data_IF_058277379828
#
_entry.id   IF_058277379828
#
_cell.length_a   1.000
_cell.length_b   1.000
_cell.length_c   1.000
_cell.angle_alpha   90.00
_cell.angle_beta   90.00
_cell.angle_gamma   90.00
#
_symmetry.space_group_name_H-M   'P 1'
#
loop_
_entity.id
_entity.type
_entity.pdbx_description
1 polymer ?
#
# COMPACT_ATOMS: atom_id res chain seq x y z
N UNK A 1 -19.99 -12.49 -5.37
CA UNK A 1 -19.17 -11.21 -6.43
C UNK A 1 -17.80 -11.65 -5.71
N UNK A 2 -17.10 -12.31 -6.84
CA UNK A 2 -15.62 -12.37 -6.28
C UNK A 2 -15.01 -11.28 -6.21
N UNK A 3 -14.34 -10.41 -4.92
CA UNK A 3 -13.11 -9.59 -5.31
C UNK A 3 -11.62 -9.73 -5.68
N UNK A 4 -11.42 -9.11 -6.34
CA UNK A 4 -9.85 -9.14 -7.42
C UNK A 4 -8.73 -8.49 -6.43
N UNK A 5 -7.42 -9.14 -6.11
CA UNK A 5 -6.71 -8.35 -5.56
C UNK A 5 -5.57 -7.65 -7.21
N UNK A 6 -5.96 -8.10 -8.35
CA UNK A 6 -5.75 -7.24 -9.12
C UNK A 6 -5.89 -6.49 -9.81
N UNK A 7 -4.64 -5.61 -10.70
CA UNK A 7 -4.48 -3.94 -10.89
C UNK A 7 -4.23 -4.40 -12.90
N UNK A 8 -4.48 -3.27 -13.59
CA UNK A 8 -3.96 -3.69 -14.66
C UNK A 8 -3.47 -1.96 -14.61
N UNK A 9 -2.06 -2.28 -15.30
CA UNK A 9 -1.20 -0.84 -15.25
C UNK A 9 -1.53 -0.68 -16.65
N UNK A 10 -1.17 -1.68 -17.76
CA UNK A 10 -1.17 -1.58 -18.75
C UNK A 10 -2.13 -2.75 -19.41
N UNK A 11 -2.88 -2.32 -21.02
CA UNK A 11 -3.25 -3.95 -21.56
C UNK A 11 -3.38 -5.13 -21.42
N UNK A 12 -1.88 -5.43 -21.00
CA UNK A 12 -0.97 -6.44 -20.92
C UNK A 12 -0.28 -6.63 -20.03
N UNK A 13 -0.36 -5.74 -18.61
CA UNK A 13 0.42 -5.73 -17.54
C UNK A 13 -0.47 -5.92 -16.30
N UNK A 14 -0.54 -7.01 -15.93
CA UNK A 14 -1.65 -6.84 -14.33
C UNK A 14 -0.60 -7.50 -13.12
N UNK A 15 -0.96 -6.60 -12.09
CA UNK A 15 -0.40 -6.89 -10.82
C UNK A 15 -1.08 -7.59 -10.14
N UNK A 16 -0.73 -8.60 -9.17
CA UNK A 16 -2.13 -9.21 -8.32
C UNK A 16 -0.81 -8.82 -7.39
N UNK A 17 -1.54 -7.97 -6.29
CA UNK A 17 -1.17 -7.59 -4.75
C UNK A 17 -1.03 -8.99 -3.81
N UNK A 18 -2.00 -9.61 -3.62
CA UNK A 18 -1.86 -10.82 -3.40
C UNK A 18 -0.74 -12.22 -3.69
N UNK A 19 -0.17 -11.86 -4.94
CA UNK A 19 1.17 -12.75 -5.44
C UNK A 19 2.28 -12.31 -5.66
N UNK A 20 2.18 -10.84 -5.44
CA UNK A 20 3.33 -9.61 -5.41
C UNK A 20 2.83 -8.70 -4.45
N UNK A 21 3.33 -9.03 -3.16
CA UNK A 21 2.68 -8.00 -2.05
C UNK A 21 3.18 -6.58 -1.96
N UNK A 22 4.57 -6.44 -2.67
CA UNK A 22 4.92 -5.09 -2.74
C UNK A 22 5.43 -5.20 -4.47
N UNK A 23 5.30 -3.77 -4.51
CA UNK A 23 5.93 -3.31 -5.83
C UNK A 23 7.32 -1.99 -6.01
N UNK A 24 7.89 -2.00 -6.99
CA UNK A 24 8.95 -1.21 -6.21
C UNK A 24 8.90 -0.33 -7.87
N UNK A 25 8.44 1.37 -8.21
CA UNK A 25 8.73 2.06 -8.98
C UNK A 25 9.69 2.63 -9.22
N UNK A 26 10.42 2.91 -10.28
CA UNK A 26 11.81 3.52 -10.35
C UNK A 26 11.52 4.09 -11.79
N UNK A 27 12.47 4.91 -11.86
CA UNK A 27 12.88 5.88 -13.43
C UNK A 27 13.49 7.65 -13.32
N UNK A 28 13.93 7.77 -14.57
CA UNK A 28 14.02 9.56 -14.19
C UNK A 28 13.08 10.71 -14.27
N UNK A 29 12.97 11.86 -13.50
CA UNK A 29 12.14 13.03 -13.96
C UNK A 29 11.23 12.97 -15.32
N UNK A 30 10.40 12.79 -14.97
CA UNK A 30 9.55 13.04 -16.26
C UNK A 30 8.81 11.39 -17.07
N UNK A 31 9.56 10.66 -16.31
CA UNK A 31 9.02 9.13 -17.01
C UNK A 31 7.58 8.97 -16.19
N UNK A 32 6.95 9.66 -15.93
CA UNK A 32 5.69 9.34 -15.67
C UNK A 32 5.43 8.27 -14.46
N UNK A 33 6.47 8.29 -13.56
CA UNK A 33 6.08 7.25 -12.44
C UNK A 33 5.29 7.88 -11.40
N UNK A 34 4.86 8.90 -11.07
CA UNK A 34 3.58 9.59 -10.32
C UNK A 34 2.43 9.00 -11.11
N UNK A 35 2.00 9.26 -12.32
CA UNK A 35 0.68 8.93 -12.62
C UNK A 35 1.00 7.03 -12.72
N UNK A 36 1.46 6.69 -12.88
CA UNK A 36 1.74 4.98 -12.86
C UNK A 36 1.58 4.68 -11.69
N UNK A 37 2.14 5.61 -10.32
CA UNK A 37 1.16 5.26 -9.20
C UNK A 37 -0.25 5.56 -9.22
N UNK A 38 -0.86 6.68 -9.73
CA UNK A 38 -2.12 7.45 -9.11
C UNK A 38 -2.76 6.20 -10.35
N UNK A 39 -2.63 5.88 -10.87
CA UNK A 39 -3.38 4.40 -11.72
C UNK A 39 -3.52 3.33 -10.98
N UNK A 40 -2.38 2.84 -10.46
CA UNK A 40 -2.60 1.60 -9.07
C UNK A 40 -3.23 2.13 -7.81
N UNK A 41 -2.88 3.39 -7.61
CA UNK A 41 -4.23 3.81 -6.06
C UNK A 41 -5.38 3.50 -7.02
N UNK A 42 -5.86 4.09 -7.83
CA UNK A 42 -7.47 4.28 -8.10
C UNK A 42 -7.57 2.72 -8.44
N UNK A 43 -7.19 2.15 -9.38
CA UNK A 43 -7.44 0.70 -9.28
C UNK A 43 -7.28 -0.15 -7.83
N UNK A 44 -6.60 0.09 -7.21
CA UNK A 44 -6.52 -0.69 -5.95
C UNK A 44 -7.79 -0.48 -5.27
N UNK A 45 -8.07 1.32 -4.99
CA UNK A 45 -8.95 1.95 -4.19
C UNK A 45 -10.55 1.33 -4.34
N UNK A 46 -10.74 1.05 -5.82
CA UNK A 46 -11.76 1.13 -6.79
C UNK A 46 -12.64 -0.04 -6.50
N UNK A 47 -13.90 -0.03 -6.03
CA UNK A 47 -14.93 -1.15 -6.05
C UNK A 47 -15.43 -2.03 -6.85
N UNK A 48 -15.30 -1.16 -8.38
CA UNK A 48 -14.96 -1.83 -9.49
C UNK A 48 -13.71 -2.05 -10.11
N UNK A 49 -13.58 -3.47 -10.08
CA UNK A 49 -12.39 -4.26 -11.09
C UNK A 49 -12.38 -3.43 -12.33
N UNK A 50 -10.73 -3.42 -12.76
CA UNK A 50 -11.06 -2.66 -14.40
C UNK A 50 -10.63 -3.39 -14.92
N UNK A 51 -9.78 -5.02 -14.76
CA UNK A 51 -10.26 -6.17 -15.60
C UNK A 51 -11.55 -6.60 -16.32
N UNK A 52 -12.60 -6.73 -15.09
CA UNK A 52 -13.80 -7.58 -15.49
C UNK A 52 -14.93 -6.96 -14.82
N UNK A 53 -15.94 -6.40 -15.82
CA UNK A 53 -16.90 -5.75 -14.94
C UNK A 53 -17.72 -6.36 -13.76
N UNK A 54 -17.91 -7.53 -14.21
CA UNK A 54 -18.61 -8.85 -13.26
C UNK A 54 -17.91 -8.80 -11.86
N UNK A 55 -16.54 -8.03 -11.38
CA UNK A 55 -15.26 -8.54 -10.45
C UNK A 55 -15.38 -7.69 -9.49
N UNK A 56 -15.98 -7.43 -8.35
CA UNK A 56 -15.56 -6.75 -7.43
C UNK A 56 -13.90 -6.08 -7.18
N UNK A 57 -14.03 -4.42 -7.49
CA UNK A 57 -12.23 -4.26 -7.30
C UNK A 57 -12.25 -4.24 -5.94
N UNK A 58 -10.48 -3.82 -5.73
CA UNK A 58 -10.10 -4.40 -4.42
C UNK A 58 -10.37 -4.24 -3.00
N UNK A 59 -10.86 -2.75 -2.92
CA UNK A 59 -11.50 -1.76 -2.18
C UNK A 59 -10.29 -1.22 -1.54
N UNK A 60 -9.06 -1.51 -1.54
CA UNK A 60 -8.75 -1.28 -0.20
C UNK A 60 -8.43 -0.12 0.05
N UNK A 61 -8.28 0.17 1.29
CA UNK A 61 -7.81 1.58 1.95
C UNK A 61 -5.93 1.73 1.71
N UNK A 62 -6.24 3.23 1.55
CA UNK A 62 -4.58 3.33 1.20
C UNK A 62 -3.91 4.64 1.77
N UNK A 63 -2.92 4.28 2.39
CA UNK A 63 -2.17 5.31 3.13
C UNK A 63 -0.91 5.54 1.89
N UNK A 64 -0.78 6.65 2.32
CA UNK A 64 0.41 7.64 1.14
C UNK A 64 1.04 8.45 1.97
N UNK A 65 2.56 8.25 1.27
CA UNK A 65 3.75 9.01 2.48
C UNK A 65 4.51 9.45 0.87
N UNK A 66 4.55 10.95 0.82
CA UNK A 66 4.96 11.80 0.21
C UNK A 66 6.26 13.05 0.63
N UNK A 67 7.67 12.60 0.40
CA UNK A 67 8.47 13.14 0.89
C UNK A 67 8.65 14.23 0.44
N UNK A 68 8.38 14.87 -1.33
CA UNK A 68 8.04 15.78 -1.54
C UNK A 68 7.41 16.98 -1.33
N UNK A 69 6.22 16.22 -1.22
CA UNK A 69 4.31 17.42 -0.74
C UNK A 69 3.91 17.59 -2.08
N UNK A 70 4.70 17.39 -2.67
CA UNK A 70 4.39 18.01 -4.43
C UNK A 70 2.98 16.84 -5.36
N UNK A 71 3.53 15.92 -5.81
CA UNK A 71 2.55 15.40 -6.68
C UNK A 71 0.84 14.89 -6.24
N UNK A 72 2.23 14.02 -4.83
CA UNK A 72 0.50 12.70 -4.12
C UNK A 72 0.03 13.65 -3.26
N UNK A 73 0.74 15.09 -2.21
CA UNK A 73 -0.06 16.09 -2.07
C UNK A 73 -1.34 16.74 -2.28
N UNK A 74 -1.60 16.47 -3.41
CA UNK A 74 -2.69 16.85 -3.84
C UNK A 74 -4.41 15.94 -3.84
N UNK A 75 -3.77 14.89 -3.51
CA UNK A 75 -4.52 13.92 -3.21
C UNK A 75 -5.49 14.26 -1.64
N UNK A 76 -5.21 15.06 -0.99
CA UNK A 76 -5.82 15.58 0.09
C UNK A 76 -6.60 14.83 0.72
N UNK A 77 -7.61 14.18 0.19
CA UNK A 77 -8.26 13.13 1.05
C UNK A 77 -8.38 12.27 1.19
N UNK A 78 -7.01 11.61 1.06
CA UNK A 78 -5.96 10.87 1.65
C UNK A 78 -5.08 11.20 3.06
N UNK A 79 -4.83 12.64 3.12
CA UNK A 79 -4.06 12.73 4.29
C UNK A 79 -2.80 12.59 3.65
N UNK A 80 -1.86 12.79 2.88
CA UNK A 80 -0.64 12.31 2.78
C UNK A 80 0.22 13.00 3.83
N UNK A 81 1.45 11.87 4.16
CA UNK A 81 2.24 11.98 5.17
C UNK A 81 3.24 12.61 4.48
N UNK A 82 3.80 14.29 4.64
CA UNK A 82 4.69 15.11 3.99
C UNK A 82 6.40 15.31 4.77
N UNK A 83 6.03 14.96 5.94
CA UNK A 83 7.23 15.20 7.00
C UNK A 83 7.47 13.12 7.24
N UNK A 84 9.00 13.97 7.68
CA UNK A 84 9.70 12.45 8.84
C UNK A 84 8.78 12.00 10.04
N UNK A 85 7.68 13.00 10.90
CA UNK A 85 7.14 12.92 11.88
C UNK A 85 5.90 11.97 11.00
N UNK A 86 5.41 12.19 10.63
CA UNK A 86 4.04 11.87 10.00
C UNK A 86 4.50 10.47 8.72
N UNK A 87 5.56 10.45 8.67
CA UNK A 87 5.98 9.06 7.55
C UNK A 87 6.39 8.10 8.64
N UNK A 88 7.00 8.55 9.80
CA UNK A 88 7.56 7.58 10.70
C UNK A 88 5.90 7.33 11.63
N UNK A 89 5.20 7.95 12.15
CA UNK A 89 3.79 7.62 12.55
C UNK A 89 2.81 7.09 11.87
N UNK A 90 2.67 6.93 9.89
CA UNK A 90 2.04 6.36 9.23
C UNK A 90 2.74 4.63 9.83
N UNK A 91 4.04 4.66 9.62
CA UNK A 91 4.18 3.28 9.73
C UNK A 91 4.21 2.84 11.13
N UNK A 92 4.55 3.04 12.16
CA UNK A 92 4.21 2.50 13.44
C UNK A 92 2.71 2.33 13.52
N UNK A 93 1.85 3.39 12.71
CA UNK A 93 0.41 2.86 13.32
C UNK A 93 -0.07 1.26 11.70
N UNK A 94 0.81 1.14 10.41
CA UNK A 94 0.94 0.11 9.61
C UNK A 94 1.12 -0.97 10.37
N UNK A 95 1.88 -1.12 10.93
CA UNK A 95 2.67 -1.85 11.98
C UNK A 95 2.28 -2.93 13.27
N UNK A 96 1.50 -1.57 13.97
CA UNK A 96 0.57 -2.19 14.94
C UNK A 96 -0.42 -2.79 14.20
N UNK A 97 -1.23 -2.35 13.26
CA UNK A 97 -2.05 -3.13 12.70
C UNK A 97 -1.69 -4.43 11.76
N UNK A 98 -0.62 -4.67 11.17
CA UNK A 98 0.23 -5.97 11.58
C UNK A 98 -0.18 -6.74 12.34
N UNK A 99 0.17 -6.49 13.44
CA UNK A 99 0.32 -7.37 14.37
C UNK A 99 -0.61 -7.66 15.11
N UNK A 100 -1.89 -6.55 15.10
CA UNK A 100 -3.02 -7.17 15.29
C UNK A 100 -3.59 -7.78 14.73
N UNK A 101 -3.80 -7.59 13.07
CA UNK A 101 -4.17 -8.58 12.63
C UNK A 101 -3.81 -10.16 12.57
N UNK A 102 -2.50 -9.92 13.22
CA UNK A 102 -1.85 -11.83 13.41
C UNK A 102 -2.41 -12.00 14.74
N UNK A 103 -2.18 -11.79 15.59
CA UNK A 103 -3.13 -11.77 16.52
C UNK A 103 -4.61 -12.48 16.69
N UNK A 104 -5.16 -11.89 15.90
CA UNK A 104 -7.05 -11.50 15.19
C UNK A 104 -7.24 -13.29 14.72
N UNK A 105 -6.36 -12.83 13.21
CA UNK A 105 -6.27 -14.11 11.88
C UNK A 105 -5.23 -15.02 12.10
N UNK A 106 -5.18 -15.62 12.79
CA UNK A 106 -3.95 -16.80 12.60
C UNK A 106 -4.80 -18.00 12.72
N UNK A 107 -4.08 -19.16 12.29
CA UNK A 107 -4.84 -20.45 12.37
C UNK A 107 -5.08 -21.33 11.02
N UNK A 108 -5.27 -20.70 9.94
CA UNK A 108 -5.19 -21.35 8.63
C UNK A 108 -4.26 -21.20 7.34
N UNK A 109 -3.64 -22.09 7.16
CA UNK A 109 -2.36 -22.39 6.25
C UNK A 109 -3.03 -21.82 5.09
N UNK A 110 -2.41 -20.86 4.56
CA UNK A 110 -2.36 -20.49 3.02
C UNK A 110 -3.61 -19.23 2.79
N UNK A 111 -3.63 -18.98 4.22
CA UNK A 111 -5.14 -17.75 4.27
C UNK A 111 -4.32 -16.30 4.56
N UNK A 112 -4.91 -15.37 3.73
CA UNK A 112 -4.52 -13.68 4.38
C UNK A 112 -5.64 -13.20 5.17
N UNK A 113 -5.33 -12.14 5.74
CA UNK A 113 -6.50 -11.42 6.79
C UNK A 113 -7.33 -11.00 6.05
N UNK A 114 -7.54 -10.30 4.81
CA UNK A 114 -9.08 -10.61 3.59
C UNK A 114 -9.16 -11.38 3.31
N UNK A 115 -9.05 -12.53 3.42
CA UNK A 115 -9.73 -14.05 3.40
C UNK A 115 -10.97 -14.02 4.84
N UNK A 116 -11.12 -13.09 5.89
CA UNK A 116 -11.12 -13.72 7.32
C UNK A 116 -12.91 -12.13 7.03
N UNK A 117 -13.69 -12.45 7.20
CA UNK A 117 -15.27 -11.88 7.47
C UNK A 117 -15.60 -11.44 9.17
N UNK A 118 -15.50 -10.19 9.64
CA UNK A 118 -15.78 -9.17 10.49
C UNK A 118 -16.97 -8.96 10.49
N UNK A 119 -18.32 -9.19 11.48
CA UNK A 119 -19.57 -8.74 11.65
C UNK A 119 -20.24 -8.65 10.35
N UNK A 120 -19.78 -9.90 8.97
CA UNK A 120 -20.46 -10.19 7.90
C UNK A 120 -19.33 -9.04 6.78
N UNK A 121 -18.25 -8.58 6.94
CA UNK A 121 -17.57 -7.76 6.29
C UNK A 121 -16.24 -8.35 5.66
N UNK A 122 -15.41 -8.56 4.98
CA UNK A 122 -14.12 -8.76 4.93
C UNK A 122 -13.24 -7.91 5.27
N UNK A 123 -12.07 -8.28 6.11
CA UNK A 123 -11.21 -7.67 6.42
C UNK A 123 -10.55 -6.90 5.34
N UNK A 124 -10.29 -5.32 5.34
CA UNK A 124 -9.94 -4.69 4.02
C UNK A 124 -8.55 -4.56 3.87
N UNK A 125 -8.14 -5.35 2.89
CA UNK A 125 -6.69 -4.92 2.13
C UNK A 125 -6.29 -3.13 2.68
N UNK A 126 -4.96 -3.21 2.59
CA UNK A 126 -4.28 -1.89 3.10
C UNK A 126 -3.44 -1.67 2.00
N UNK A 127 -3.19 -0.88 1.38
CA UNK A 127 -2.15 -0.41 0.35
C UNK A 127 -1.36 0.96 0.69
N UNK A 128 -0.07 0.98 1.01
CA UNK A 128 1.02 1.57 1.31
C UNK A 128 1.22 2.12 -0.05
N UNK A 129 1.79 3.49 -0.01
CA UNK A 129 2.33 4.01 -1.38
C UNK A 129 3.47 4.82 -0.81
N UNK A 130 4.64 5.27 -0.46
CA UNK A 130 5.77 5.90 -0.65
C UNK A 130 6.33 6.39 -2.02
N UNK A 131 6.36 8.04 -1.91
CA UNK A 131 6.40 9.08 -2.88
C UNK A 131 7.94 9.39 -2.43
N UNK A 132 9.22 9.31 -3.06
CA UNK A 132 10.42 10.06 -2.90
C UNK A 132 11.07 9.80 -0.80
N UNK A 133 11.14 8.28 -0.76
CA UNK A 133 11.41 7.98 0.73
C UNK A 133 13.08 8.59 0.98
N UNK A 134 13.66 8.81 0.09
CA UNK A 134 14.85 9.41 0.48
C UNK A 134 15.22 10.68 0.94
N UNK A 135 14.11 11.46 0.60
CA UNK A 135 14.07 12.98 1.36
C UNK A 135 13.75 12.61 2.73
N UNK A 136 12.59 11.94 3.18
CA UNK A 136 12.25 11.25 4.67
C UNK A 136 13.10 10.99 5.41
N UNK A 137 14.20 10.15 4.88
CA UNK A 137 15.41 9.30 5.50
C UNK A 137 16.64 10.09 5.29
N UNK A 138 16.60 11.54 5.01
CA UNK A 138 17.44 12.78 5.46
C UNK A 138 17.24 13.08 7.09
N UNK A 139 16.21 12.81 7.41
CA UNK A 139 16.30 13.01 9.05
C UNK A 139 16.87 12.04 9.87
N UNK A 140 17.66 12.51 10.35
CA UNK A 140 19.03 11.73 11.10
C UNK A 140 18.60 11.21 12.30
N UNK A 141 17.83 11.86 12.96
CA UNK A 141 16.80 11.22 14.27
C UNK A 141 15.71 10.01 13.98
N UNK A 142 14.86 10.08 13.04
CA UNK A 142 13.49 9.39 12.77
C UNK A 142 13.88 8.35 11.83
N UNK A 143 15.29 8.50 11.11
CA UNK A 143 15.76 7.75 9.47
C UNK A 143 15.64 5.88 10.29
N UNK A 144 16.23 5.62 11.23
CA UNK A 144 16.34 4.22 11.54
C UNK A 144 15.00 3.96 12.29
N UNK A 145 13.98 4.73 12.79
CA UNK A 145 12.40 4.22 13.09
C UNK A 145 11.96 4.02 11.99
N UNK A 146 11.91 5.09 10.77
CA UNK A 146 11.02 4.87 9.34
C UNK A 146 11.89 3.29 8.86
N UNK A 147 12.85 3.45 8.43
CA UNK A 147 13.88 2.16 7.98
C UNK A 147 13.03 0.83 8.65
N UNK A 148 13.06 0.78 10.52
CA UNK A 148 12.69 -0.16 11.08
C UNK A 148 11.28 -0.59 10.82
N UNK A 149 10.54 -0.04 10.89
CA UNK A 149 9.40 -0.38 10.42
C UNK A 149 8.45 -0.49 9.11
N UNK A 150 9.50 0.41 8.20
CA UNK A 150 9.29 0.07 6.85
C UNK A 150 9.38 -1.30 6.50
N UNK A 151 10.69 -2.11 6.85
CA UNK A 151 11.46 -3.01 6.76
C UNK A 151 10.39 -4.33 7.42
N UNK A 152 9.90 -4.31 8.76
CA UNK A 152 8.87 -4.88 9.31
C UNK A 152 7.69 -5.25 8.60
N UNK A 153 7.09 -4.48 7.89
CA UNK A 153 6.07 -4.36 6.88
C UNK A 153 6.76 -4.99 5.64
N UNK A 154 7.80 -4.77 5.09
CA UNK A 154 8.25 -5.19 3.85
C UNK A 154 8.29 -6.99 4.14
N UNK A 155 8.57 -7.66 5.18
CA UNK A 155 9.14 -8.41 5.63
C UNK A 155 7.83 -10.07 5.82
N UNK A 156 6.86 -9.04 6.21
CA UNK A 156 5.83 -9.93 7.28
C UNK A 156 4.42 -9.74 6.83
N UNK A 157 4.44 -8.27 6.11
CA UNK A 157 2.56 -7.43 6.00
C UNK A 157 2.07 -8.39 5.26
N UNK A 158 2.42 -9.11 4.13
CA UNK A 158 1.68 -9.75 3.68
C UNK A 158 0.26 -10.37 4.47
N UNK A 159 0.66 -11.28 4.88
CA UNK A 159 -0.35 -12.09 5.71
C UNK A 159 -1.14 -11.43 6.41
N UNK A 160 -1.21 -10.26 6.54
CA UNK A 160 -1.81 -9.52 7.08
C UNK A 160 -2.91 -8.31 6.69
N UNK A 161 -2.53 -8.69 5.04
CA UNK A 161 -3.44 -7.71 3.81
C UNK A 161 -3.11 -6.55 3.79
N UNK A 162 -1.94 -6.56 3.93
CA UNK A 162 -1.00 -4.95 4.10
C UNK A 162 -0.17 -4.67 3.04
N UNK A 163 -0.30 -4.21 1.98
CA UNK A 163 0.81 -4.38 1.05
C UNK A 163 1.52 -2.94 0.77
N UNK A 164 2.75 -3.07 0.10
CA UNK A 164 3.86 -1.63 0.11
C UNK A 164 4.11 -1.33 -1.29
N UNK A 165 4.39 -0.50 -1.85
CA UNK A 165 4.84 0.24 -3.39
C UNK A 165 5.72 1.82 -2.42
N UNK A 166 6.75 1.01 -2.78
CA UNK A 166 7.94 1.94 -2.09
C UNK A 166 8.74 2.41 -3.67
N UNK A 167 8.50 3.79 -3.78
CA UNK A 167 9.38 4.49 -5.00
C UNK A 167 11.20 4.40 -4.82
N UNK A 168 11.60 3.95 -5.77
CA UNK A 168 13.21 4.75 -6.10
C UNK A 168 13.51 5.56 -6.74
N UNK A 169 14.24 6.37 -6.45
CA UNK A 169 15.31 7.34 -7.22
C UNK A 169 15.40 7.07 -8.23
#
# INVERSE_FOLDING_TARGET
MKTTSKVLLAPDCIVDWKASPHMIVSGVTGSTKTNTIEDVLLSTMSAKSRLNAQELGMCAKAYVIDGKGSDLASLKALHPAVTPNQAARTLRILTKDMHMRYEHFSGDFGKTASDYSVNGKSVRDVVLIIDELAVLLNDPKLRSEILRYLFDLLVAARQASIYVSPLGA
#
